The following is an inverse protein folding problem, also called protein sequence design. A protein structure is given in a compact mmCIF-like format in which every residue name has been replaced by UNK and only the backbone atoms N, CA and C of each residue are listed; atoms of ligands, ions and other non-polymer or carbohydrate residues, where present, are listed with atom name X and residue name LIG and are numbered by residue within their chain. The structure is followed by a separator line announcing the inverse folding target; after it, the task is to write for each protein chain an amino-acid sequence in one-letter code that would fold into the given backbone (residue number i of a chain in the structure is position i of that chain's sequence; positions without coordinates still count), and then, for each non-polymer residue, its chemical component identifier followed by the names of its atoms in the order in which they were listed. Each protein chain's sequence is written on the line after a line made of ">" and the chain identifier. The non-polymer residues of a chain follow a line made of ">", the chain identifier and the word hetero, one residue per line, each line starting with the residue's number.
data_IF_651953925992
#
_entry.id   IF_651953925992
#
_cell.length_a   1.000
_cell.length_b   1.000
_cell.length_c   1.000
_cell.angle_alpha   90.00
_cell.angle_beta   90.00
_cell.angle_gamma   90.00
#
_symmetry.space_group_name_H-M   'P 1'
#
loop_
_entity.id
_entity.type
_entity.pdbx_description
1 polymer ?
#
# COMPACT_ATOMS: atom_id res chain seq x y z
N UNK A 1 45.07 21.12 20.37
CA UNK A 1 43.91 21.89 19.54
C UNK A 1 43.18 20.58 18.43
N UNK A 2 42.06 20.32 18.48
CA UNK A 2 41.05 19.09 18.18
C UNK A 2 39.69 19.81 18.08
N UNK A 3 39.44 20.09 16.38
CA UNK A 3 38.28 20.55 16.54
C UNK A 3 37.50 19.39 15.59
N UNK A 4 36.41 19.06 16.73
CA UNK A 4 35.54 18.58 16.77
C UNK A 4 34.85 17.62 15.32
N UNK A 5 34.95 16.04 15.71
CA UNK A 5 33.84 15.32 14.93
C UNK A 5 32.46 15.71 14.75
N UNK A 6 32.51 16.63 13.53
CA UNK A 6 31.36 16.77 12.73
C UNK A 6 30.47 15.27 12.78
N UNK A 7 29.29 14.80 14.08
CA UNK A 7 28.27 14.24 13.82
C UNK A 7 27.45 14.97 12.84
N UNK A 8 27.55 14.14 11.28
CA UNK A 8 26.63 13.87 10.37
C UNK A 8 25.17 13.84 11.07
N UNK A 9 25.05 14.46 11.77
CA UNK A 9 22.96 14.35 11.90
C UNK A 9 22.65 14.36 10.56
N UNK A 10 22.45 13.53 10.24
CA UNK A 10 21.00 12.75 9.16
C UNK A 10 19.71 13.72 9.67
N UNK A 11 19.49 15.03 8.83
CA UNK A 11 18.45 15.36 9.26
C UNK A 11 17.22 14.36 9.14
N UNK A 12 16.27 14.52 10.63
CA UNK A 12 15.26 13.94 10.85
C UNK A 12 14.30 14.22 10.13
N UNK A 13 13.87 13.00 8.81
CA UNK A 13 12.38 12.92 8.20
C UNK A 13 11.48 13.48 9.09
N UNK A 14 10.59 14.74 8.99
CA UNK A 14 9.69 15.38 9.41
C UNK A 14 8.34 14.33 9.95
N UNK A 15 8.86 13.51 9.29
CA UNK A 15 7.48 12.22 9.48
C UNK A 15 7.97 10.94 9.90
N UNK A 16 7.84 10.97 11.57
CA UNK A 16 8.67 9.67 11.97
C UNK A 16 7.59 8.25 11.60
N UNK A 17 6.38 9.17 11.52
CA UNK A 17 5.24 7.87 10.61
C UNK A 17 6.01 7.05 9.51
N UNK A 18 7.68 7.72 9.03
CA UNK A 18 8.12 6.40 7.45
C UNK A 18 8.85 5.81 8.42
N UNK A 19 9.24 6.36 9.26
CA UNK A 19 11.00 5.53 10.04
C UNK A 19 10.01 4.27 10.62
N UNK A 20 9.11 4.43 11.11
CA UNK A 20 8.12 3.57 11.99
C UNK A 20 6.39 2.99 11.27
N UNK A 21 6.09 3.79 10.11
CA UNK A 21 4.56 3.31 9.65
C UNK A 21 5.01 2.00 9.12
N UNK A 22 6.10 1.62 8.15
CA UNK A 22 6.35 0.51 7.43
C UNK A 22 6.23 -0.89 8.34
N UNK A 23 6.98 -0.41 10.04
CA UNK A 23 6.55 -1.70 10.64
C UNK A 23 5.35 -2.50 11.33
N UNK A 24 4.37 -1.05 11.66
CA UNK A 24 3.10 -1.33 11.60
C UNK A 24 1.86 -1.71 10.79
N UNK A 25 2.20 -1.67 9.49
CA UNK A 25 1.89 -1.75 8.35
C UNK A 25 2.28 -3.53 8.08
N UNK A 26 3.55 -3.31 8.19
CA UNK A 26 3.58 -4.90 8.28
C UNK A 26 2.57 -6.12 8.78
N UNK A 27 2.11 -5.67 9.71
CA UNK A 27 0.53 -6.38 10.62
C UNK A 27 -0.41 -6.88 10.11
N UNK A 28 -0.71 -5.83 8.93
CA UNK A 28 -2.19 -5.71 7.88
C UNK A 28 -1.16 -6.23 6.83
N UNK A 29 0.02 -6.94 6.84
CA UNK A 29 -0.09 -7.79 5.15
C UNK A 29 0.93 -6.94 4.61
N UNK A 30 1.39 -5.77 4.70
CA UNK A 30 2.05 -4.90 4.01
C UNK A 30 3.81 -5.77 3.80
N UNK A 31 4.03 -6.38 2.61
CA UNK A 31 5.33 -6.94 2.03
C UNK A 31 6.09 -5.90 1.05
N UNK A 32 7.07 -5.54 0.85
CA UNK A 32 7.55 -4.85 -0.45
C UNK A 32 7.99 -6.25 -0.80
N UNK A 33 6.94 -6.48 -1.83
CA UNK A 33 6.96 -7.05 -3.38
C UNK A 33 8.31 -6.44 -4.32
N UNK A 34 9.23 -7.05 -4.35
CA UNK A 34 10.23 -7.17 -5.89
C UNK A 34 9.72 -6.78 -7.20
N UNK A 35 9.76 -5.77 -7.69
CA UNK A 35 9.77 -5.64 -9.75
C UNK A 35 9.54 -7.16 -10.07
N UNK A 36 7.89 -7.30 -9.92
CA UNK A 36 7.82 -8.97 -11.14
C UNK A 36 7.47 -9.87 -9.89
N UNK A 37 7.35 -9.74 -9.00
CA UNK A 37 6.56 -11.04 -8.00
C UNK A 37 5.57 -10.78 -7.79
N UNK A 38 5.00 -12.25 -8.25
CA UNK A 38 3.41 -12.27 -8.61
C UNK A 38 3.44 -13.05 -7.18
N UNK A 39 2.06 -12.19 -6.16
CA UNK A 39 1.58 -13.25 -4.90
C UNK A 39 1.19 -14.31 -5.36
N UNK A 40 1.27 -15.32 -4.77
CA UNK A 40 0.48 -16.84 -4.81
C UNK A 40 -0.44 -16.95 -3.40
N UNK A 41 -0.21 -16.35 -2.52
CA UNK A 41 -0.58 -16.68 -1.24
C UNK A 41 -1.83 -15.65 -1.02
N UNK A 42 -2.80 -15.57 -1.84
CA UNK A 42 -4.31 -15.22 -1.95
C UNK A 42 -5.27 -15.58 -0.83
N UNK A 43 -5.04 -16.37 0.03
CA UNK A 43 -5.45 -16.87 1.11
C UNK A 43 -5.09 -16.45 2.23
N UNK A 44 -3.58 -15.93 2.23
CA UNK A 44 -3.46 -15.49 3.31
C UNK A 44 -3.72 -13.90 3.48
N UNK A 45 -3.39 -13.48 2.29
CA UNK A 45 -3.79 -11.62 2.36
C UNK A 45 -5.28 -11.68 2.37
N UNK A 46 -6.12 -12.42 1.91
CA UNK A 46 -7.50 -12.48 2.73
C UNK A 46 -7.64 -12.46 3.97
N UNK A 47 -7.25 -13.18 4.82
CA UNK A 47 -7.27 -13.02 5.88
C UNK A 47 -7.26 -11.90 7.04
N UNK A 48 -5.82 -11.47 6.53
CA UNK A 48 -5.80 -9.85 6.64
C UNK A 48 -6.74 -8.82 6.52
N UNK A 49 -7.35 -9.01 5.32
CA UNK A 49 -8.06 -8.28 4.85
C UNK A 49 -9.75 -8.26 4.91
N UNK A 50 -10.07 -8.87 4.77
CA UNK A 50 -11.49 -9.51 4.96
C UNK A 50 -12.29 -8.80 6.09
N UNK A 51 -11.21 -8.53 7.07
CA UNK A 51 -12.36 -7.82 8.05
C UNK A 51 -12.60 -6.42 7.77
N UNK A 52 -12.31 -5.73 6.56
CA UNK A 52 -12.53 -4.59 5.64
C UNK A 52 -13.98 -4.72 5.46
N UNK A 53 -14.82 -6.25 5.34
CA UNK A 53 -16.25 -6.55 4.83
C UNK A 53 -16.99 -6.50 5.70
N UNK A 54 -16.61 -6.82 7.10
CA UNK A 54 -17.40 -7.10 7.92
C UNK A 54 -18.67 -6.60 8.13
N UNK A 55 -19.14 -5.60 7.56
CA UNK A 55 -20.62 -4.91 7.67
C UNK A 55 -21.09 -5.59 6.33
N UNK A 56 -20.68 -5.62 5.40
CA UNK A 56 -21.04 -6.17 4.11
C UNK A 56 -21.85 -7.62 3.93
N UNK A 57 -21.44 -8.44 4.49
CA UNK A 57 -21.92 -10.19 4.76
C UNK A 57 -23.04 -10.38 5.84
N UNK A 58 -23.46 -9.21 6.53
CA UNK A 58 -24.23 -9.43 7.66
C UNK A 58 -23.66 -10.39 8.58
N UNK A 59 -22.35 -10.66 8.84
CA UNK A 59 -21.80 -11.36 9.46
C UNK A 59 -20.17 -11.42 9.31
N UNK A 60 -19.90 -12.68 10.08
CA UNK A 60 -18.34 -13.53 9.86
C UNK A 60 -18.31 -13.28 8.44
N UNK A 61 -16.89 -12.63 7.43
CA UNK A 61 -16.54 -12.91 6.16
C UNK A 61 -16.10 -13.73 6.03
N UNK A 62 -16.75 -15.08 4.46
CA UNK A 62 -16.04 -16.41 4.68
C UNK A 62 -14.60 -15.95 4.82
N UNK A 63 -13.43 -16.92 4.97
CA UNK A 63 -12.15 -17.58 4.47
C UNK A 63 -12.31 -17.39 2.78
N UNK A 64 -11.11 -17.37 1.82
CA UNK A 64 -10.48 -17.32 1.01
C UNK A 64 -11.58 -18.32 -0.13
N UNK A 65 -11.36 -19.58 0.48
CA UNK A 65 -11.15 -20.75 -0.51
C UNK A 65 -12.66 -21.51 0.07
N UNK A 66 -13.43 -21.19 1.17
CA UNK A 66 -15.01 -20.74 1.07
C UNK A 66 -15.72 -19.97 0.31
N UNK A 67 -15.38 -18.54 -0.59
CA UNK A 67 -15.76 -17.97 -1.14
C UNK A 67 -16.45 -18.25 -2.45
N UNK A 68 -17.71 -17.88 -3.23
CA UNK A 68 -17.67 -18.50 -4.67
C UNK A 68 -16.81 -17.72 -5.55
N UNK A 69 -17.09 -18.52 -6.73
CA UNK A 69 -15.66 -18.06 -7.55
C UNK A 69 -15.87 -16.55 -8.06
N UNK A 70 -16.86 -16.12 -7.89
CA UNK A 70 -17.52 -14.63 -8.33
C UNK A 70 -17.13 -13.86 -7.68
N UNK A 71 -16.79 -13.89 -6.01
CA UNK A 71 -16.44 -13.56 -4.70
C UNK A 71 -14.74 -13.65 -5.03
N UNK A 72 -14.30 -14.56 -5.19
CA UNK A 72 -12.97 -15.05 -5.08
C UNK A 72 -12.42 -14.06 -6.51
N UNK A 73 -12.62 -13.97 -7.40
CA UNK A 73 -12.15 -13.23 -8.61
C UNK A 73 -12.62 -12.04 -8.03
N UNK A 74 -13.55 -11.29 -7.58
CA UNK A 74 -13.38 -9.82 -6.79
C UNK A 74 -12.12 -9.91 -5.80
N UNK A 75 -12.62 -10.80 -4.67
CA UNK A 75 -11.26 -10.52 -3.98
C UNK A 75 -9.76 -10.55 -4.18
N UNK A 76 -9.81 -11.12 -5.23
CA UNK A 76 -8.27 -11.12 -5.71
C UNK A 76 -7.93 -9.84 -6.36
N UNK A 77 -8.96 -8.90 -7.56
CA UNK A 77 -8.81 -8.26 -8.02
C UNK A 77 -8.67 -6.96 -6.80
N UNK A 78 -9.05 -7.03 -5.52
CA UNK A 78 -9.45 -6.17 -4.47
C UNK A 78 -7.49 -5.95 -3.68
N UNK A 79 -7.21 -7.16 -3.80
CA UNK A 79 -6.22 -7.84 -3.25
C UNK A 79 -4.93 -6.91 -4.58
N UNK A 80 -5.05 -7.18 -5.25
CA UNK A 80 -4.12 -6.86 -6.75
C UNK A 80 -4.24 -5.46 -6.44
N UNK A 81 -5.38 -4.75 -6.79
CA UNK A 81 -5.32 -3.02 -6.36
C UNK A 81 -4.57 -2.75 -4.89
N UNK A 82 -4.91 -3.40 -3.79
CA UNK A 82 -3.75 -2.98 -2.55
C UNK A 82 -2.48 -2.95 -2.80
N UNK A 83 -2.01 -3.99 -3.50
CA UNK A 83 -0.97 -4.33 -3.80
C UNK A 83 -0.21 -2.99 -4.77
N UNK A 84 -0.74 -2.16 -5.58
CA UNK A 84 -0.65 -1.37 -6.92
C UNK A 84 -0.07 -0.65 -6.02
N UNK A 85 -1.38 0.38 -5.40
CA UNK A 85 -1.24 1.37 -4.39
C UNK A 85 -0.18 1.27 -3.62
N UNK A 86 -0.02 0.53 -2.72
CA UNK A 86 1.13 0.29 -1.60
C UNK A 86 2.79 0.29 -2.31
N UNK A 87 2.84 -0.16 -3.58
CA UNK A 87 3.59 0.24 -4.65
C UNK A 87 3.64 1.51 -5.17
N UNK A 88 3.01 2.07 -5.34
CA UNK A 88 3.05 3.91 -6.01
C UNK A 88 2.78 4.60 -5.13
N UNK A 89 2.33 3.96 -3.55
CA UNK A 89 2.82 4.93 -2.45
C UNK A 89 4.06 4.48 -2.42
N UNK A 90 5.44 4.02 -2.23
CA UNK A 90 6.28 3.50 -1.64
C UNK A 90 7.30 4.50 -2.49
N UNK A 91 6.50 4.39 -4.11
CA UNK A 91 7.32 5.32 -5.13
C UNK A 91 7.52 6.80 -4.96
N UNK A 92 6.13 7.34 -4.28
CA UNK A 92 5.98 8.51 -3.80
C UNK A 92 7.11 9.22 -2.54
N UNK A 93 6.82 7.90 -1.55
CA UNK A 93 8.08 8.37 -0.46
C UNK A 93 9.40 8.20 -0.62
N UNK A 94 9.88 7.38 -1.87
CA UNK A 94 11.51 7.35 -2.42
C UNK A 94 11.38 8.80 -3.16
N UNK A 95 10.34 9.85 -3.65
CA UNK A 95 11.00 10.81 -4.72
C UNK A 95 10.46 11.84 -3.52
N UNK A 96 9.88 11.70 -2.33
CA UNK A 96 9.73 12.61 -1.43
C UNK A 96 11.02 12.54 -0.57
N UNK A 97 11.74 11.62 0.31
CA UNK A 97 12.57 11.20 0.72
C UNK A 97 14.34 11.78 -0.20
N UNK A 98 14.07 11.89 -1.79
CA UNK A 98 15.06 12.39 -2.11
C UNK A 98 15.23 14.04 -2.30
N UNK A 99 13.78 14.37 -2.62
CA UNK A 99 14.09 15.99 -2.33
C UNK A 99 14.18 16.55 -1.34
N UNK A 100 14.07 16.10 -0.68
CA UNK A 100 14.49 16.65 0.71
C UNK A 100 15.74 16.11 1.52
N UNK A 101 16.54 14.91 1.09
CA UNK A 101 17.77 14.50 0.89
C UNK A 101 18.66 15.14 0.18
N UNK A 102 18.42 15.62 -0.70
CA UNK A 102 19.39 16.09 -2.31
C UNK A 102 18.93 17.52 -2.46
N UNK A 103 18.33 18.02 -1.81
CA UNK A 103 17.55 19.70 -2.24
C UNK A 103 16.41 19.53 -3.15
N UNK A 104 16.01 20.56 -3.43
CA UNK A 104 14.40 20.78 -4.15
C UNK A 104 15.43 20.99 -5.56
N UNK A 105 15.10 19.71 -6.51
CA UNK A 105 15.58 19.51 -7.90
C UNK A 105 14.18 20.18 -8.72
N UNK A 106 13.73 20.53 -9.75
CA UNK A 106 13.17 20.29 -11.20
C UNK A 106 12.67 19.11 -10.96
N UNK A 107 13.83 18.02 -11.62
CA UNK A 107 12.92 17.08 -12.57
C UNK A 107 12.87 16.11 -11.32
N UNK A 108 13.31 16.35 -9.94
CA UNK A 108 12.71 15.90 -8.47
C UNK A 108 11.20 16.16 -8.30
N UNK A 109 11.08 17.16 -8.37
CA UNK A 109 9.74 17.59 -8.23
C UNK A 109 8.86 17.16 -9.12
N UNK A 110 8.94 17.24 -10.65
CA UNK A 110 7.95 16.69 -11.54
C UNK A 110 7.84 14.81 -11.41
N UNK A 111 9.41 14.27 -11.27
CA UNK A 111 9.03 12.78 -10.63
C UNK A 111 8.20 12.21 -9.71
N UNK A 112 7.96 13.41 -8.77
CA UNK A 112 6.93 12.99 -7.41
C UNK A 112 5.74 13.55 -8.15
N UNK A 113 5.40 14.35 -8.81
CA UNK A 113 4.38 14.61 -8.94
C UNK A 113 3.30 13.02 -9.69
N UNK A 114 4.53 13.05 -10.85
CA UNK A 114 3.99 11.72 -11.80
C UNK A 114 3.76 10.61 -10.81
N UNK A 115 4.41 10.49 -9.47
CA UNK A 115 4.19 8.98 -8.64
C UNK A 115 3.44 9.35 -7.98
N UNK A 116 2.61 11.14 -8.05
CA UNK A 116 1.74 11.38 -7.16
C UNK A 116 0.48 10.96 -7.60
N UNK A 117 0.37 11.31 -8.27
CA UNK A 117 -0.93 10.95 -9.78
C UNK A 117 -1.09 9.66 -9.84
N UNK A 118 -0.22 8.63 -9.92
CA UNK A 118 0.05 7.42 -10.38
C UNK A 118 -0.91 6.52 -8.86
N UNK A 119 -0.21 7.78 -8.14
CA UNK A 119 -0.46 7.17 -6.67
C UNK A 119 -2.28 7.30 -6.58
N UNK A 120 -2.48 8.46 -6.65
CA UNK A 120 -4.11 8.80 -7.01
C UNK A 120 -4.83 7.86 -7.44
N UNK A 121 -4.51 7.50 -8.59
CA UNK A 121 -5.23 6.82 -9.63
C UNK A 121 -5.29 5.09 -9.05
N UNK A 122 -4.43 5.00 -8.57
CA UNK A 122 -4.28 3.62 -7.79
C UNK A 122 -5.16 3.35 -6.46
N UNK A 123 -5.51 4.84 -5.90
CA UNK A 123 -6.49 4.68 -4.66
C UNK A 123 -7.69 4.50 -5.49
N UNK A 124 -8.19 5.55 -6.33
CA UNK A 124 -9.78 5.02 -6.87
C UNK A 124 -9.91 3.74 -7.37
N UNK A 125 -9.03 3.48 -8.29
CA UNK A 125 -9.43 1.86 -8.25
C UNK A 125 -9.47 1.05 -7.33
N UNK A 126 -8.58 1.30 -5.98
CA UNK A 126 -8.65 0.22 -5.14
C UNK A 126 -10.13 0.64 -4.45
N UNK A 127 -10.36 1.75 -4.46
CA UNK A 127 -11.87 2.18 -3.48
C UNK A 127 -12.80 1.68 -4.94
N UNK A 128 -12.62 1.43 -5.84
CA UNK A 128 -13.75 1.11 -6.68
C UNK A 128 -14.15 -0.69 -6.56
N UNK A 129 -12.64 -1.09 -6.83
CA UNK A 129 -12.14 -2.81 -6.50
C UNK A 129 -13.20 -3.37 -4.99
N UNK A 130 -12.68 -2.58 -3.88
CA UNK A 130 -13.78 -2.59 -2.62
C UNK A 130 -14.86 -2.64 -2.69
N UNK A 131 -16.09 -1.27 -3.07
CA UNK A 131 -17.08 -1.46 -3.58
C UNK A 131 -17.42 -2.30 -4.36
N UNK A 132 -16.98 -2.76 -5.73
CA UNK A 132 -17.50 -3.97 -6.24
C UNK A 132 -17.62 -5.32 -5.66
N UNK A 133 -16.75 -5.63 -4.62
CA UNK A 133 -16.04 -6.94 -3.82
C UNK A 133 -17.19 -6.72 -2.82
N UNK A 134 -17.82 -5.63 -2.05
CA UNK A 134 -18.78 -5.79 -1.43
C UNK A 134 -20.32 -5.81 -1.72
N UNK A 135 -20.42 -5.47 -2.70
CA UNK A 135 -21.40 -5.99 -3.93
C UNK A 135 -21.83 -7.11 -4.29
N UNK A 136 -20.62 -7.70 -4.37
CA UNK A 136 -20.96 -9.69 -4.64
C UNK A 136 -20.73 -9.92 -3.68
N UNK A 137 -20.46 -9.67 -1.96
CA UNK A 137 -20.46 -10.05 -1.16
C UNK A 137 -21.42 -10.49 -0.57
N UNK A 138 -22.82 -9.26 -0.68
CA UNK A 138 -24.05 -9.24 -0.87
C UNK A 138 -24.81 -9.73 -1.41
N UNK A 139 -24.93 -10.41 -2.37
CA UNK A 139 -25.52 -10.75 -3.29
C UNK A 139 -25.55 -12.64 -3.41
N UNK A 140 -24.03 -12.84 -2.44
CA UNK A 140 -23.57 -14.46 -2.57
C UNK A 140 -24.30 -15.12 -1.06
#
# INVERSE_FOLDING_TARGET
>A
MTPESGTNAVPELPNTLFASGRSVLAKFGYRHLEDGELREDWAEMWDLLRGDFASAGGGAVPAYDALGAAAQAAAREYMARRLIADRNLETCERWHVRIFSDGVQTDAVESYAIARDAYEDSVEAFGAARERLEQVLRQG
#
